data_IF_713957786735
#
_entry.id   IF_713957786735
#
_cell.length_a   1.000
_cell.length_b   1.000
_cell.length_c   1.000
_cell.angle_alpha   90.00
_cell.angle_beta   90.00
_cell.angle_gamma   90.00
#
_symmetry.space_group_name_H-M   'P 1'
#
loop_
_entity.id
_entity.type
_entity.pdbx_description
1 polymer ?
#
# COMPACT_ATOMS: atom_id res chain seq x y z
N UNK A 1 59.74 58.63 22.99
CA UNK A 1 58.50 58.60 22.95
C UNK A 1 58.57 57.85 21.16
N UNK A 2 57.23 56.73 21.21
CA UNK A 2 57.09 56.23 19.80
C UNK A 2 57.69 54.66 20.04
N UNK A 3 57.11 53.47 20.50
CA UNK A 3 57.05 52.80 20.54
C UNK A 3 56.16 52.17 19.07
N UNK A 4 56.49 51.70 18.27
CA UNK A 4 56.14 51.26 16.42
C UNK A 4 55.46 50.03 16.47
N UNK A 5 54.99 49.42 17.11
CA UNK A 5 54.39 47.60 16.98
C UNK A 5 54.83 47.16 15.67
N UNK A 6 55.02 46.06 15.63
CA UNK A 6 55.60 44.92 14.49
C UNK A 6 54.06 44.00 14.89
N UNK A 7 53.52 44.05 13.99
CA UNK A 7 51.97 42.90 13.68
C UNK A 7 53.11 41.68 13.55
N UNK A 8 52.99 40.26 13.58
CA UNK A 8 53.75 39.35 13.19
C UNK A 8 52.62 38.79 12.07
N UNK A 9 53.12 38.38 10.95
CA UNK A 9 52.23 37.75 9.63
C UNK A 9 51.79 36.60 9.71
N UNK A 10 50.42 36.44 10.02
CA UNK A 10 49.90 34.89 10.63
C UNK A 10 49.53 34.25 9.12
N UNK A 11 50.52 33.36 8.58
CA UNK A 11 50.11 32.51 7.12
C UNK A 11 48.92 31.60 8.01
N UNK A 12 48.28 31.77 7.39
CA UNK A 12 46.94 30.76 7.22
C UNK A 12 47.41 29.56 6.24
N UNK A 13 47.97 28.59 6.50
CA UNK A 13 48.52 27.09 5.26
C UNK A 13 46.70 26.67 5.12
N UNK A 14 45.92 26.81 4.03
CA UNK A 14 44.98 26.54 3.58
C UNK A 14 45.23 24.99 3.50
N UNK A 15 45.26 23.78 4.04
CA UNK A 15 45.43 22.67 3.96
C UNK A 15 44.50 22.42 2.81
N UNK A 16 44.68 21.84 1.62
CA UNK A 16 43.82 21.36 0.70
C UNK A 16 43.42 19.64 0.74
N UNK A 17 42.78 19.92 1.43
CA UNK A 17 42.02 18.63 1.77
C UNK A 17 41.60 18.00 0.54
N UNK A 18 42.20 17.06 -0.13
CA UNK A 18 41.70 15.94 -1.16
C UNK A 18 40.15 15.95 -0.95
N UNK A 19 39.42 16.34 -1.32
CA UNK A 19 38.20 15.94 -2.29
C UNK A 19 37.72 14.93 -2.98
N UNK A 20 38.01 13.69 -1.72
CA UNK A 20 37.77 12.14 -2.83
C UNK A 20 36.63 12.70 -3.04
N UNK A 21 36.49 12.93 -4.46
CA UNK A 21 35.28 12.76 -5.60
C UNK A 21 35.32 10.90 -5.55
N UNK A 22 34.56 10.49 -4.45
CA UNK A 22 33.94 9.32 -4.81
C UNK A 22 33.31 9.13 -5.87
N UNK A 23 33.64 8.67 -6.90
CA UNK A 23 33.26 8.42 -8.59
C UNK A 23 31.79 7.76 -8.01
N UNK A 24 30.80 8.99 -7.88
CA UNK A 24 29.54 8.30 -7.17
C UNK A 24 29.03 7.24 -8.07
N UNK A 25 29.21 6.18 -7.67
CA UNK A 25 28.30 4.81 -8.41
C UNK A 25 27.40 4.72 -9.00
N UNK A 26 26.36 5.32 -8.71
CA UNK A 26 25.40 5.74 -8.99
C UNK A 26 25.34 6.27 -11.13
N UNK A 27 26.89 6.71 -11.06
CA UNK A 27 26.84 7.70 -12.68
C UNK A 27 27.31 6.27 -13.27
N UNK A 28 27.35 7.02 -15.22
CA UNK A 28 27.65 5.90 -16.27
C UNK A 28 27.28 6.62 -17.55
N UNK A 29 27.14 5.82 -18.74
CA UNK A 29 26.98 6.42 -20.20
C UNK A 29 25.29 6.05 -20.16
N UNK A 30 24.46 6.02 -19.56
CA UNK A 30 23.21 5.52 -19.61
C UNK A 30 22.20 6.77 -19.64
N UNK A 31 21.18 6.31 -19.92
CA UNK A 31 20.22 7.27 -19.57
C UNK A 31 18.77 7.12 -20.66
N UNK A 32 17.84 8.10 -19.90
CA UNK A 32 16.10 7.77 -20.79
C UNK A 32 15.33 8.88 -20.72
N UNK A 33 14.57 9.25 -21.31
CA UNK A 33 13.87 10.28 -21.49
C UNK A 33 12.40 10.19 -21.04
N UNK A 34 11.64 10.29 -20.04
CA UNK A 34 10.34 10.22 -19.61
C UNK A 34 9.38 11.33 -20.14
N UNK A 35 8.04 10.79 -20.48
CA UNK A 35 6.70 11.81 -20.90
C UNK A 35 5.65 11.15 -19.94
N UNK A 36 5.56 12.18 -19.24
CA UNK A 36 4.51 11.96 -18.24
C UNK A 36 3.10 13.13 -18.83
N UNK A 37 1.92 12.30 -18.69
CA UNK A 37 1.01 12.49 -19.53
C UNK A 37 -0.57 12.38 -18.12
N UNK A 38 -1.41 13.09 -18.16
CA UNK A 38 -2.48 12.65 -17.37
C UNK A 38 -3.80 11.97 -17.85
N UNK A 39 -5.00 11.55 -17.73
CA UNK A 39 -5.48 10.48 -18.49
C UNK A 39 -6.29 10.79 -19.57
N UNK A 40 -6.47 12.53 -20.31
CA UNK A 40 -6.83 12.99 -21.11
C UNK A 40 -5.24 12.95 -22.44
N UNK A 41 -4.36 12.26 -22.00
CA UNK A 41 -3.74 12.66 -22.86
C UNK A 41 -2.61 13.87 -23.06
N UNK A 42 -3.09 14.56 -21.83
CA UNK A 42 -2.06 16.15 -21.43
C UNK A 42 -0.90 15.75 -20.48
N UNK A 43 0.23 16.89 -21.36
CA UNK A 43 1.14 16.54 -20.86
C UNK A 43 1.23 17.29 -19.11
N UNK A 44 1.81 16.67 -18.06
CA UNK A 44 1.83 17.14 -17.07
C UNK A 44 3.29 17.50 -16.27
N UNK A 45 3.19 19.09 -15.90
CA UNK A 45 4.22 19.55 -15.84
C UNK A 45 4.69 19.94 -14.23
N UNK A 46 6.24 19.85 -13.72
CA UNK A 46 6.76 20.01 -12.50
C UNK A 46 6.46 19.05 -11.71
N UNK A 47 6.42 17.66 -12.62
CA UNK A 47 6.08 16.57 -12.01
C UNK A 47 7.53 16.07 -10.68
N UNK A 48 7.79 16.05 -10.13
CA UNK A 48 9.18 15.55 -9.19
C UNK A 48 9.28 14.47 -9.63
N UNK A 49 10.65 13.97 -10.21
CA UNK A 49 11.45 12.43 -10.82
C UNK A 49 12.23 12.61 -9.57
N UNK A 50 12.42 11.49 -9.09
CA UNK A 50 13.59 10.65 -8.18
C UNK A 50 14.06 9.29 -8.76
N UNK A 51 15.35 9.54 -9.34
CA UNK A 51 15.60 7.55 -9.60
C UNK A 51 16.58 7.71 -8.76
N UNK A 52 16.47 6.33 -8.32
CA UNK A 52 17.73 5.68 -7.15
C UNK A 52 18.20 4.17 -7.93
N UNK A 53 19.45 4.08 -8.08
CA UNK A 53 19.75 2.54 -8.36
C UNK A 53 19.27 1.68 -7.48
N UNK A 54 19.00 0.40 -7.99
CA UNK A 54 17.87 -0.71 -6.84
C UNK A 54 18.96 -1.36 -6.62
N UNK A 55 19.84 -1.49 -6.56
CA UNK A 55 20.59 -2.50 -6.33
C UNK A 55 21.31 -2.39 -4.83
N UNK A 56 20.99 -3.79 -4.35
CA UNK A 56 21.51 -4.24 -2.55
C UNK A 56 22.69 -3.46 -1.98
N UNK A 57 23.98 -3.28 -2.66
CA UNK A 57 25.23 -2.67 -2.60
C UNK A 57 25.05 -1.31 -2.80
N UNK A 58 24.92 -0.74 -3.72
CA UNK A 58 24.63 0.47 -4.95
C UNK A 58 23.26 1.23 -4.10
N UNK A 59 23.11 2.03 -3.26
CA UNK A 59 21.99 3.24 -2.81
C UNK A 59 22.74 4.35 -3.61
N UNK A 60 21.70 5.50 -4.61
CA UNK A 60 21.89 6.31 -4.22
C UNK A 60 21.47 6.63 -6.07
N UNK A 61 21.38 7.89 -6.55
CA UNK A 61 21.13 8.82 -7.50
C UNK A 61 21.39 9.74 -7.92
N UNK A 62 20.90 10.57 -9.26
CA UNK A 62 21.22 11.99 -9.48
C UNK A 62 20.09 12.85 -8.05
N UNK A 63 20.07 13.81 -7.86
CA UNK A 63 19.27 15.04 -7.19
C UNK A 63 17.50 14.65 -7.93
N UNK A 64 16.62 15.34 -7.27
CA UNK A 64 15.23 15.13 -7.77
C UNK A 64 15.03 15.96 -8.80
N UNK A 65 14.38 15.90 -10.20
CA UNK A 65 14.53 17.18 -10.95
C UNK A 65 12.61 16.74 -11.34
N UNK A 66 12.56 17.68 -12.49
CA UNK A 66 11.17 18.48 -12.33
C UNK A 66 10.63 18.39 -13.84
N UNK A 67 9.76 17.43 -14.12
CA UNK A 67 9.45 17.89 -16.11
C UNK A 67 8.86 18.89 -16.65
N UNK A 68 9.37 19.53 -17.56
CA UNK A 68 9.28 20.57 -18.19
C UNK A 68 7.49 20.72 -19.00
N UNK A 69 7.45 22.09 -19.18
CA UNK A 69 6.07 22.10 -19.41
C UNK A 69 5.60 20.68 -20.73
N UNK A 70 6.06 20.45 -21.74
CA UNK A 70 5.88 19.78 -21.91
C UNK A 70 5.74 18.18 -21.40
N UNK A 71 5.90 17.78 -20.16
CA UNK A 71 5.46 16.95 -19.40
C UNK A 71 7.27 16.15 -19.65
N UNK A 72 8.08 16.55 -20.32
CA UNK A 72 9.20 15.62 -20.65
C UNK A 72 10.30 16.12 -19.65
N UNK A 73 10.90 14.98 -19.28
CA UNK A 73 12.22 15.24 -18.62
C UNK A 73 13.59 14.12 -19.17
N UNK A 74 14.65 14.69 -20.06
CA UNK A 74 16.00 13.74 -20.28
C UNK A 74 16.44 13.67 -18.68
N UNK A 75 16.96 11.64 -18.74
CA UNK A 75 17.43 11.86 -17.12
C UNK A 75 18.99 10.80 -17.99
N UNK A 76 20.33 11.89 -17.32
CA UNK A 76 21.28 11.35 -18.55
C UNK A 76 22.63 11.06 -17.32
N UNK A 77 23.61 10.39 -17.47
CA UNK A 77 24.65 10.62 -16.57
C UNK A 77 24.88 8.70 -15.79
N UNK A 78 23.74 7.75 -16.27
CA UNK A 78 23.17 7.10 -15.25
C UNK A 78 24.58 5.48 -15.44
N UNK A 79 24.47 4.90 -14.50
CA UNK A 79 25.00 3.39 -14.37
C UNK A 79 24.20 2.61 -15.50
N UNK A 80 24.42 1.91 -15.77
CA UNK A 80 23.97 0.36 -16.21
C UNK A 80 23.54 -0.28 -14.65
N UNK A 81 22.52 -0.99 -14.59
CA UNK A 81 21.28 -1.83 -13.82
C UNK A 81 20.29 -1.36 -13.87
N UNK A 82 19.65 -1.75 -12.44
CA UNK A 82 18.24 -1.63 -12.35
C UNK A 82 17.95 -0.63 -11.63
N UNK A 83 16.56 0.23 -11.66
CA UNK A 83 16.47 1.58 -11.35
C UNK A 83 15.41 1.63 -11.12
N UNK A 84 15.02 2.28 -9.77
CA UNK A 84 13.51 2.63 -9.41
C UNK A 84 13.07 4.27 -9.25
N UNK A 85 12.43 4.41 -10.26
CA UNK A 85 11.71 5.68 -10.59
C UNK A 85 10.65 5.92 -9.80
N UNK A 86 10.59 6.88 -9.09
CA UNK A 86 9.23 7.44 -8.35
C UNK A 86 8.89 8.58 -9.11
N UNK A 87 7.97 8.86 -9.66
CA UNK A 87 7.10 10.16 -10.09
C UNK A 87 6.20 10.82 -8.45
N UNK A 88 5.94 11.84 -8.54
CA UNK A 88 5.44 12.60 -7.17
C UNK A 88 4.86 13.71 -7.66
N UNK A 89 3.85 14.43 -8.06
CA UNK A 89 3.00 15.91 -8.09
C UNK A 89 1.90 15.48 -7.17
N UNK A 90 1.22 16.85 -6.48
CA UNK A 90 0.61 17.22 -5.83
C UNK A 90 -1.19 16.92 -6.12
N UNK A 91 -1.60 16.12 -5.74
CA UNK A 91 -2.85 16.17 -6.42
C UNK A 91 -3.11 15.02 -7.43
N UNK A 92 -1.87 14.21 -7.88
CA UNK A 92 -1.31 13.14 -8.50
C UNK A 92 -1.04 11.72 -7.92
N UNK A 93 -1.77 10.40 -8.24
CA UNK A 93 -1.10 9.39 -7.52
C UNK A 93 0.59 9.62 -7.63
N UNK A 94 1.24 9.06 -7.20
CA UNK A 94 2.99 8.43 -6.92
C UNK A 94 2.76 7.24 -8.03
N UNK A 95 3.83 7.43 -8.90
CA UNK A 95 4.28 6.38 -9.56
C UNK A 95 5.54 5.99 -9.28
N UNK A 96 5.71 4.62 -9.10
CA UNK A 96 6.78 3.97 -9.14
C UNK A 96 7.52 2.82 -10.40
N UNK A 97 8.33 2.93 -10.79
CA UNK A 97 8.71 1.94 -11.94
C UNK A 97 10.21 1.85 -11.87
N UNK A 98 10.49 0.11 -11.86
CA UNK A 98 11.64 -0.30 -12.30
C UNK A 98 12.40 -0.29 -13.58
N UNK A 99 13.02 0.35 -14.22
CA UNK A 99 13.27 0.71 -15.31
C UNK A 99 15.11 -0.21 -15.28
N UNK A 100 15.14 -1.33 -16.26
CA UNK A 100 16.62 -1.56 -15.88
C UNK A 100 17.24 -1.29 -17.56
N UNK A 101 18.65 -0.86 -17.46
CA UNK A 101 19.72 0.18 -18.12
C UNK A 101 20.71 -1.03 -18.77
N UNK A 102 20.85 -0.78 -19.67
CA UNK A 102 21.58 -1.92 -20.41
C UNK A 102 22.72 -1.07 -21.88
N UNK A 103 23.44 -0.55 -21.72
CA UNK A 103 24.80 -0.04 -22.46
C UNK A 103 24.31 -0.48 -23.63
N UNK A 104 23.88 0.74 -24.37
CA UNK A 104 23.57 0.88 -26.49
C UNK A 104 22.35 0.52 -26.07
N UNK A 105 21.18 -0.11 -24.85
CA UNK A 105 20.17 -0.73 -25.28
C UNK A 105 19.16 0.19 -24.91
N UNK A 106 17.73 -0.16 -25.27
CA UNK A 106 16.45 0.89 -24.75
C UNK A 106 16.04 0.30 -23.52
N UNK A 107 15.80 1.44 -22.83
CA UNK A 107 15.59 1.03 -21.24
C UNK A 107 13.99 -0.25 -20.95
N UNK A 108 14.48 -0.70 -20.61
CA UNK A 108 13.12 -1.73 -20.37
C UNK A 108 12.78 -1.91 -19.15
N UNK A 109 10.81 -1.54 -19.41
CA UNK A 109 10.42 -1.46 -17.92
C UNK A 109 9.82 -2.62 -17.60
N UNK A 110 10.54 -2.90 -16.13
CA UNK A 110 9.69 -4.12 -15.58
C UNK A 110 8.61 -4.29 -14.80
N UNK A 111 8.25 -3.27 -13.72
CA UNK A 111 7.24 -3.19 -13.34
C UNK A 111 7.32 -1.79 -13.11
N UNK A 112 5.65 -1.58 -13.13
CA UNK A 112 5.01 0.13 -12.70
C UNK A 112 3.82 -0.41 -11.66
N UNK A 113 4.31 0.54 -10.14
CA UNK A 113 2.73 0.75 -9.76
C UNK A 113 2.75 1.78 -8.98
N UNK A 114 1.51 2.05 -8.57
CA UNK A 114 0.63 3.16 -8.97
C UNK A 114 0.18 3.55 -7.71
N UNK A 115 0.36 4.34 -6.59
CA UNK A 115 0.07 5.01 -5.35
C UNK A 115 -0.59 5.57 -5.06
N UNK A 116 -1.70 5.86 -4.24
CA UNK A 116 -2.88 7.25 -4.36
C UNK A 116 -2.73 7.15 -3.17
N UNK A 117 -2.97 8.98 -3.53
CA UNK A 117 -2.08 9.50 -2.51
C UNK A 117 -3.59 10.76 -1.69
N UNK A 118 -4.28 10.37 -0.81
CA UNK A 118 -5.44 10.92 -0.05
C UNK A 118 -6.91 10.50 -1.10
N UNK A 119 -7.90 11.25 -0.64
CA UNK A 119 -9.15 11.24 -1.03
C UNK A 119 -9.68 11.74 -2.84
N UNK A 120 -8.08 12.31 -3.12
CA UNK A 120 -8.67 13.16 -4.10
C UNK A 120 -7.24 13.25 -5.19
N UNK A 121 -7.02 12.22 -6.09
CA UNK A 121 -5.43 11.95 -7.17
C UNK A 121 -5.95 12.01 -8.59
N UNK A 122 -5.87 12.31 -9.29
CA UNK A 122 -5.57 11.98 -10.70
C UNK A 122 -4.73 10.83 -11.58
N UNK A 123 -4.89 10.65 -12.43
CA UNK A 123 -3.74 9.12 -13.04
C UNK A 123 -2.66 9.86 -13.46
N UNK A 124 -1.86 9.30 -13.16
CA UNK A 124 -0.25 9.74 -14.40
C UNK A 124 -0.04 8.71 -15.36
N UNK A 125 0.10 8.93 -16.40
CA UNK A 125 0.40 8.32 -17.45
C UNK A 125 2.41 8.32 -17.44
N UNK A 126 2.59 7.28 -17.61
CA UNK A 126 4.47 7.54 -18.15
C UNK A 126 4.58 6.71 -18.98
N UNK A 127 5.55 7.43 -19.68
CA UNK A 127 6.27 6.86 -20.88
C UNK A 127 7.73 6.84 -20.32
N UNK A 128 8.10 6.17 -21.43
CA UNK A 128 10.20 6.05 -20.87
C UNK A 128 10.92 6.03 -22.80
N UNK A 129 11.45 6.09 -22.80
CA UNK A 129 12.64 6.27 -23.91
C UNK A 129 14.09 6.08 -24.07
N UNK A 130 15.08 5.58 -24.88
CA UNK A 130 16.27 5.91 -25.25
C UNK A 130 16.60 7.65 -25.68
N UNK A 131 17.46 8.39 -24.48
CA UNK A 131 18.20 9.64 -25.02
C UNK A 131 18.55 9.11 -26.38
N UNK A 132 18.38 10.44 -27.33
CA UNK A 132 18.51 10.28 -28.91
C UNK A 132 17.85 10.31 -29.70
N UNK A 133 17.20 9.21 -29.44
CA UNK A 133 15.82 8.33 -30.41
C UNK A 133 14.84 9.29 -30.21
N UNK A 134 14.72 10.10 -30.90
CA UNK A 134 12.81 10.93 -31.20
C UNK A 134 12.17 9.66 -30.70
N UNK A 135 10.87 10.47 -29.59
CA UNK A 135 10.42 9.88 -29.02
C UNK A 135 8.88 9.44 -29.92
N UNK A 136 8.52 9.69 -31.20
CA UNK A 136 7.02 10.03 -31.45
C UNK A 136 6.75 8.74 -31.86
N UNK A 137 7.35 7.53 -31.83
CA UNK A 137 6.81 6.29 -32.02
C UNK A 137 6.12 5.38 -30.60
N UNK A 138 7.07 6.15 -29.21
CA UNK A 138 6.73 5.68 -27.93
C UNK A 138 5.85 5.85 -27.85
N UNK A 139 5.38 7.25 -28.00
CA UNK A 139 4.13 7.92 -27.38
C UNK A 139 3.23 7.23 -28.10
N UNK A 140 3.34 7.17 -29.62
CA UNK A 140 2.27 6.92 -30.60
C UNK A 140 1.72 5.61 -30.34
N UNK A 141 2.77 4.79 -29.54
CA UNK A 141 1.71 3.50 -28.62
C UNK A 141 0.74 3.87 -27.78
N UNK A 142 1.70 4.66 -26.64
CA UNK A 142 0.94 4.83 -25.65
C UNK A 142 -0.48 5.87 -25.67
N UNK A 143 -0.33 6.98 -26.88
CA UNK A 143 -1.56 7.30 -27.43
C UNK A 143 -2.14 7.27 -28.46
N UNK A 144 -2.35 5.89 -29.11
CA UNK A 144 -3.18 5.04 -29.63
C UNK A 144 -4.12 4.09 -29.04
N UNK A 145 -3.35 3.61 -27.64
CA UNK A 145 -3.89 2.92 -26.66
C UNK A 145 -4.99 4.12 -25.72
N UNK A 146 -4.84 4.49 -25.61
CA UNK A 146 -5.30 6.19 -24.63
C UNK A 146 -6.53 6.47 -25.57
N UNK A 147 -6.17 7.06 -26.65
CA UNK A 147 -7.05 7.82 -27.87
C UNK A 147 -8.05 6.47 -27.83
N UNK A 148 -7.79 4.94 -28.29
CA UNK A 148 -8.79 3.73 -28.42
C UNK A 148 -9.72 3.77 -27.18
N UNK A 149 -8.89 4.07 -26.22
CA UNK A 149 -9.75 4.05 -24.82
C UNK A 149 -10.86 5.02 -24.56
N UNK A 150 -10.28 6.65 -24.66
CA UNK A 150 -10.78 8.09 -25.07
C UNK A 150 -12.06 7.80 -25.94
N UNK A 151 -12.04 7.40 -27.22
CA UNK A 151 -13.00 7.48 -28.41
C UNK A 151 -14.09 6.02 -28.07
N UNK A 152 -13.85 5.16 -26.75
CA UNK A 152 -14.47 3.96 -26.26
C UNK A 152 -15.33 4.76 -25.00
N UNK A 153 -14.73 5.76 -24.44
CA UNK A 153 -15.19 6.55 -23.48
C UNK A 153 -16.04 7.33 -23.77
N UNK A 154 -15.81 8.17 -24.86
CA UNK A 154 -16.62 9.41 -25.64
C UNK A 154 -18.12 8.66 -26.27
N UNK A 155 -18.06 7.48 -26.94
CA UNK A 155 -18.88 6.94 -27.69
C UNK A 155 -19.65 6.05 -26.43
N UNK A 156 -19.46 5.70 -24.94
CA UNK A 156 -20.19 5.33 -24.19
C UNK A 156 -21.28 6.58 -23.97
N UNK A 157 -20.33 7.65 -23.47
CA UNK A 157 -21.36 8.79 -23.44
C UNK A 157 -22.03 9.31 -23.81
N UNK A 158 -21.89 9.17 -25.64
CA UNK A 158 -22.55 9.98 -26.41
C UNK A 158 -23.80 8.60 -26.51
N UNK A 159 -23.37 7.36 -26.26
CA UNK A 159 -25.07 6.12 -26.58
C UNK A 159 -25.58 6.36 -24.81
N UNK A 160 -25.38 6.97 -24.26
CA UNK A 160 -25.95 7.08 -23.04
C UNK A 160 -26.83 8.65 -22.90
N UNK A 161 -26.03 9.74 -24.00
CA UNK A 161 -27.00 10.58 -24.22
C UNK A 161 -27.97 10.50 -24.75
N UNK A 162 -27.58 9.60 -26.34
CA UNK A 162 -28.65 8.73 -26.67
C UNK A 162 -30.09 7.88 -26.06
N UNK A 163 -29.58 7.32 -25.02
CA UNK A 163 -30.37 6.58 -24.61
C UNK A 163 -31.40 7.68 -23.36
N UNK A 164 -30.64 8.30 -22.80
CA UNK A 164 -31.37 9.25 -22.40
C UNK A 164 -32.70 10.42 -23.05
N UNK A 165 -32.06 10.69 -23.85
CA UNK A 165 -32.86 11.22 -25.43
C UNK A 165 -33.97 10.15 -25.86
N UNK A 166 -34.14 9.47 -25.96
CA UNK A 166 -34.82 8.43 -26.32
C UNK A 166 -35.74 8.70 -25.56
N UNK A 167 -35.29 7.98 -23.95
CA UNK A 167 -36.28 7.81 -22.74
C UNK A 167 -37.24 8.53 -22.58
N UNK A 168 -36.68 10.01 -22.89
CA UNK A 168 -37.33 11.33 -22.70
C UNK A 168 -38.78 11.94 -23.79
N UNK A 169 -38.02 11.26 -25.06
CA UNK A 169 -39.00 11.44 -25.97
C UNK A 169 -40.16 10.67 -25.78
N UNK A 170 -39.74 9.15 -25.60
CA UNK A 170 -40.93 8.14 -24.85
C UNK A 170 -41.90 8.83 -24.13
N UNK A 171 -41.34 9.42 -23.14
CA UNK A 171 -42.05 9.90 -21.87
C UNK A 171 -43.17 11.22 -22.56
N UNK A 172 -42.44 11.95 -23.60
CA UNK A 172 -43.17 12.97 -24.19
C UNK A 172 -44.76 12.48 -24.84
N UNK A 173 -43.98 11.30 -25.57
CA UNK A 173 -45.05 10.48 -26.69
C UNK A 173 -46.20 9.77 -26.28
N UNK A 174 -45.95 9.66 -24.91
CA UNK A 174 -46.94 8.52 -23.89
C UNK A 174 -47.74 9.18 -22.84
N UNK A 175 -47.25 10.71 -23.11
CA UNK A 175 -48.30 11.44 -22.28
C UNK A 175 -49.12 11.89 -23.48
N UNK A 176 -50.63 11.44 -23.92
CA UNK A 176 -51.68 11.98 -23.62
C UNK A 176 -52.74 10.78 -23.15
N UNK A 177 -53.53 10.58 -22.33
CA UNK A 177 -54.97 10.41 -22.29
C UNK A 177 -55.48 10.49 -21.17
N UNK A 178 -55.49 11.49 -20.13
CA UNK A 178 -55.77 11.57 -18.78
C UNK A 178 -55.95 12.68 -17.81
N UNK A 179 -56.70 13.62 -18.81
CA UNK A 179 -57.36 14.70 -18.52
C UNK A 179 -58.52 15.08 -18.81
N UNK A 180 -59.64 14.29 -18.39
CA UNK A 180 -60.68 14.71 -18.21
C UNK A 180 -61.78 14.10 -17.00
N UNK A 181 -61.05 14.33 -15.92
CA UNK A 181 -61.94 14.14 -15.11
C UNK A 181 -61.32 15.39 -13.72
N UNK A 182 -62.89 15.87 -13.66
CA UNK A 182 -62.46 16.89 -12.60
C UNK A 182 -63.11 16.67 -11.47
N UNK A 183 -62.19 17.09 -10.06
CA UNK A 183 -62.89 16.80 -9.19
C UNK A 183 -63.12 18.87 -8.81
N UNK A 184 -63.84 19.17 -8.13
CA UNK A 184 -64.24 20.44 -7.79
C UNK A 184 -63.41 20.98 -6.60
N UNK A 185 -63.65 22.25 -6.06
CA UNK A 185 -61.84 22.98 -5.39
C UNK A 185 -62.85 23.16 -4.43
N UNK A 186 -62.40 22.75 -3.12
CA UNK A 186 -62.75 23.20 -1.84
C UNK A 186 -61.92 24.65 -1.52
N UNK A 187 -62.25 25.38 -1.59
CA UNK A 187 -61.70 26.57 -0.77
C UNK A 187 -61.48 26.61 0.65
N UNK A 188 -59.70 27.19 1.12
CA UNK A 188 -59.42 27.26 2.56
C UNK A 188 -58.03 27.71 2.71
N UNK A 189 -57.50 28.53 3.07
CA UNK A 189 -57.08 29.95 3.09
C UNK A 189 -55.67 30.14 3.52
N UNK A 190 -55.38 31.22 3.02
CA UNK A 190 -54.06 32.26 2.99
C UNK A 190 -52.94 31.80 4.30
N UNK A 191 -52.31 31.52 4.68
CA UNK A 191 -51.07 31.16 5.95
C UNK A 191 -49.86 31.93 5.14
N UNK A 192 -49.70 33.17 5.68
CA UNK A 192 -48.72 33.71 6.16
C UNK A 192 -47.19 33.50 6.57
N UNK A 193 -46.49 33.68 5.48
CA UNK A 193 -44.60 33.27 5.71
C UNK A 193 -44.15 34.39 7.31
N UNK A 194 -43.97 34.02 8.38
CA UNK A 194 -43.17 34.50 9.30
C UNK A 194 -42.05 34.83 8.74
N UNK A 195 -41.05 36.11 9.18
CA UNK A 195 -40.01 36.20 8.92
C UNK A 195 -39.06 35.68 9.69
N UNK A 196 -38.16 34.81 8.94
CA UNK A 196 -37.10 33.77 9.55
C UNK A 196 -35.75 35.24 10.20
N UNK A 197 -35.40 35.63 11.28
CA UNK A 197 -34.97 36.71 11.90
C UNK A 197 -33.29 36.02 11.36
N UNK A 198 -32.59 37.16 10.68
CA UNK A 198 -30.87 36.93 10.70
C UNK A 198 -30.29 37.20 11.86
N UNK A 199 -29.71 35.80 12.61
CA UNK A 199 -29.24 36.43 13.92
C UNK A 199 -27.63 36.36 13.60
N UNK A 200 -27.11 37.90 12.98
CA UNK A 200 -25.31 38.05 13.43
C UNK A 200 -25.22 37.63 14.44
N UNK A 201 -24.33 36.70 13.92
CA UNK A 201 -23.31 36.00 15.28
C UNK A 201 -22.07 37.47 15.00
N UNK A 202 -21.90 38.10 16.41
CA UNK A 202 -20.40 39.28 16.20
C UNK A 202 -19.36 38.04 16.78
N UNK A 203 -18.45 38.59 15.87
CA UNK A 203 -17.40 37.83 16.46
C UNK A 203 -16.49 39.09 17.59
N UNK A 204 -16.20 37.74 18.74
CA UNK A 204 -15.47 38.35 19.99
C UNK A 204 -13.86 38.11 19.29
N UNK A 205 -13.18 39.57 19.67
CA UNK A 205 -11.82 39.55 19.60
C UNK A 205 -11.04 38.88 20.76
N UNK A 206 -9.97 38.87 20.86
CA UNK A 206 -8.93 38.66 21.98
C UNK A 206 -9.08 37.31 22.61
N UNK A 207 -8.62 36.31 22.60
CA UNK A 207 -8.00 35.39 23.65
C UNK A 207 -6.26 35.26 24.01
N UNK A 208 -6.04 36.23 24.80
CA UNK A 208 -4.51 36.31 25.63
C UNK A 208 -3.62 35.14 25.52
N UNK A 209 -2.95 35.15 25.05
CA UNK A 209 -1.40 33.90 25.14
C UNK A 209 -1.84 33.79 27.08
N UNK A 210 -1.46 33.03 27.72
CA UNK A 210 -0.81 33.13 28.90
C UNK A 210 0.81 32.58 28.84
N UNK A 211 1.22 32.76 29.65
CA UNK A 211 3.16 32.97 29.74
C UNK A 211 3.45 31.48 29.81
N UNK A 212 4.44 31.02 28.99
CA UNK A 212 5.15 29.85 29.11
C UNK A 212 5.43 29.19 30.73
N UNK A 213 4.44 28.00 31.07
CA UNK A 213 4.63 27.67 32.40
C UNK A 213 6.15 26.41 32.25
N UNK A 214 6.98 27.33 33.58
CA UNK A 214 8.42 26.88 34.12
C UNK A 214 8.33 25.75 34.34
N UNK A 215 9.21 24.96 33.10
CA UNK A 215 9.48 23.16 33.08
C UNK A 215 9.44 23.39 35.08
N UNK A 216 9.42 22.24 35.53
CA UNK A 216 10.32 22.06 36.53
C UNK A 216 11.68 21.29 36.74
N UNK A 217 12.46 21.38 37.08
CA UNK A 217 13.46 20.43 37.00
C UNK A 217 13.56 18.78 37.60
N UNK A 218 14.43 17.98 36.60
CA UNK A 218 14.40 16.67 37.62
C UNK A 218 14.97 16.16 38.73
N UNK A 219 14.35 15.57 39.23
CA UNK A 219 14.21 15.12 40.70
C UNK A 219 15.47 14.02 40.16
N UNK A 220 16.39 13.62 41.34
CA UNK A 220 17.74 12.87 40.98
C UNK A 220 16.86 11.03 41.73
N UNK A 221 17.49 10.43 40.29
CA UNK A 221 17.01 8.85 40.30
C UNK A 221 17.90 8.22 41.45
N UNK A 222 16.48 7.39 41.99
CA UNK A 222 16.69 6.45 42.97
C UNK A 222 17.23 4.94 42.51
N UNK A 223 18.29 4.50 43.28
CA UNK A 223 19.18 3.17 42.96
C UNK A 223 18.91 2.07 42.57
N UNK A 224 19.01 1.29 41.90
CA UNK A 224 19.35 0.17 41.47
C UNK A 224 19.19 -0.96 42.56
N UNK A 225 18.21 -2.28 42.31
CA UNK A 225 18.02 -3.15 43.06
C UNK A 225 19.00 -4.54 42.87
N UNK A 226 19.59 -5.22 43.68
CA UNK A 226 20.50 -6.07 43.78
C UNK A 226 20.33 -7.08 43.06
N UNK A 227 21.25 -7.53 42.41
CA UNK A 227 21.51 -8.93 41.44
C UNK A 227 20.53 -10.16 42.24
N UNK A 228 19.70 -10.91 42.06
CA UNK A 228 19.07 -12.27 42.66
C UNK A 228 20.25 -13.22 42.15
N UNK A 229 20.97 -13.89 43.14
CA UNK A 229 21.46 -15.03 42.55
C UNK A 229 20.53 -16.19 42.22
N UNK A 230 21.08 -16.97 41.01
CA UNK A 230 20.23 -18.04 40.86
C UNK A 230 20.24 -19.13 41.62
N UNK A 231 19.17 -19.50 41.49
CA UNK A 231 19.30 -20.62 42.77
C UNK A 231 19.36 -21.90 41.85
N UNK A 232 20.30 -23.00 42.69
CA UNK A 232 20.59 -24.46 42.01
C UNK A 232 19.36 -24.83 42.21
N UNK A 233 18.93 -25.22 40.45
CA UNK A 233 17.91 -26.60 40.60
C UNK A 233 18.21 -27.78 41.25
N UNK A 234 17.79 -28.27 41.83
CA UNK A 234 17.95 -29.89 42.71
C UNK A 234 17.42 -30.60 41.32
N UNK A 235 18.19 -31.93 41.12
CA UNK A 235 18.05 -33.13 40.77
C UNK A 235 17.13 -33.39 41.05
N UNK A 236 15.93 -33.85 39.94
CA UNK A 236 14.68 -34.66 40.80
C UNK A 236 15.51 -36.28 39.88
N UNK A 237 14.94 -37.29 40.90
CA UNK A 237 15.33 -38.87 40.94
C UNK A 237 14.80 -39.42 39.89
N UNK A 238 15.18 -39.84 38.94
CA UNK A 238 15.12 -41.30 38.26
C UNK A 238 14.37 -42.03 38.90
N UNK A 239 12.67 -41.97 37.95
CA UNK A 239 11.95 -43.46 38.58
C UNK A 239 12.28 -44.59 38.34
N UNK A 240 12.31 -45.77 39.08
CA UNK A 240 12.70 -47.09 39.14
C UNK A 240 12.13 -47.67 37.99
N UNK A 241 12.97 -48.80 36.56
CA UNK A 241 11.68 -49.35 35.70
C UNK A 241 11.03 -50.20 36.18
N UNK A 242 9.68 -49.94 36.14
CA UNK A 242 8.66 -50.86 36.44
C UNK A 242 8.96 -52.27 35.98
N UNK A 243 8.70 -53.71 36.47
CA UNK A 243 8.86 -54.93 36.49
C UNK A 243 8.18 -55.08 35.25
N UNK A 244 8.76 -55.73 33.82
CA UNK A 244 8.64 -55.99 32.25
C UNK A 244 6.89 -57.18 33.04
N UNK A 245 5.87 -56.08 32.78
CA UNK A 245 4.71 -56.78 32.60
C UNK A 245 4.92 -57.78 31.43
N UNK A 246 4.09 -59.64 32.13
CA UNK A 246 4.10 -60.83 31.08
C UNK A 246 3.16 -60.21 29.78
N UNK A 247 3.94 -60.63 29.29
CA UNK A 247 2.76 -60.37 27.45
C UNK A 247 2.56 -61.47 27.31
N UNK A 248 1.00 -61.07 27.81
CA UNK A 248 -0.08 -62.10 26.58
C UNK A 248 0.17 -62.19 25.37
N UNK A 249 -0.02 -63.34 24.77
CA UNK A 249 -0.39 -63.86 23.64
C UNK A 249 -1.07 -63.04 22.49
N UNK A 250 -0.66 -62.33 21.14
CA UNK A 250 -1.37 -61.58 21.16
C UNK A 250 -3.01 -61.81 20.59
N UNK A 251 -4.10 -61.34 21.15
CA UNK A 251 -5.39 -61.57 20.44
C UNK A 251 -5.45 -61.30 19.09
N UNK A 252 -5.78 -62.15 18.59
CA UNK A 252 -6.23 -61.87 16.72
C UNK A 252 -6.71 -60.35 16.50
N UNK A 253 -6.17 -59.43 16.27
CA UNK A 253 -6.32 -58.22 15.48
C UNK A 253 -7.64 -58.07 14.68
N UNK A 254 -9.16 -57.55 15.33
CA UNK A 254 -10.19 -57.93 14.25
C UNK A 254 -9.61 -57.20 13.41
N UNK A 255 -10.02 -57.91 11.95
CA UNK A 255 -9.80 -57.17 10.84
C UNK A 255 -10.31 -55.68 10.77
N UNK A 256 -9.46 -54.76 10.57
CA UNK A 256 -10.24 -53.41 10.80
C UNK A 256 -11.12 -53.12 9.86
N UNK A 257 -12.50 -53.00 10.08
CA UNK A 257 -13.03 -52.45 9.35
C UNK A 257 -12.69 -51.26 8.44
N UNK A 258 -12.49 -51.32 7.24
CA UNK A 258 -12.21 -50.19 6.32
C UNK A 258 -12.34 -48.78 6.85
N UNK A 259 -11.60 -48.02 7.34
CA UNK A 259 -11.63 -46.31 8.22
C UNK A 259 -12.81 -45.86 6.90
N UNK A 260 -13.82 -45.20 7.01
CA UNK A 260 -14.56 -44.77 6.19
C UNK A 260 -14.16 -43.45 5.41
N UNK A 261 -14.00 -43.75 4.14
CA UNK A 261 -12.92 -42.79 3.38
C UNK A 261 -13.66 -41.27 4.01
N UNK A 262 -12.77 -40.20 4.58
CA UNK A 262 -13.03 -38.95 5.04
C UNK A 262 -13.64 -38.24 4.08
N UNK A 263 -15.28 -37.72 3.84
CA UNK A 263 -15.89 -37.06 3.50
C UNK A 263 -15.54 -35.91 2.81
N UNK A 264 -15.04 -35.72 2.09
CA UNK A 264 -14.21 -34.14 1.11
C UNK A 264 -14.89 -33.45 1.88
N UNK A 265 -13.94 -32.28 2.84
CA UNK A 265 -14.03 -31.43 3.42
C UNK A 265 -14.60 -30.33 2.50
N UNK A 266 -15.73 -29.98 2.23
CA UNK A 266 -16.29 -29.00 1.40
C UNK A 266 -15.89 -27.57 2.06
N UNK A 267 -14.68 -26.96 1.63
CA UNK A 267 -14.62 -25.79 2.21
C UNK A 267 -15.08 -24.40 1.22
N UNK A 268 -16.51 -24.13 2.18
CA UNK A 268 -16.90 -22.88 1.24
C UNK A 268 -16.13 -21.64 1.60
N UNK A 269 -15.86 -21.07 0.60
CA UNK A 269 -15.53 -19.65 0.34
C UNK A 269 -16.34 -18.80 1.09
N UNK A 270 -16.24 -17.84 2.63
CA UNK A 270 -17.19 -17.01 2.83
C UNK A 270 -17.11 -15.64 1.87
N UNK A 271 -17.90 -15.29 1.68
CA UNK A 271 -18.37 -13.99 0.35
C UNK A 271 -17.18 -12.85 1.30
N UNK A 272 -15.80 -12.42 0.57
CA UNK A 272 -15.02 -11.46 1.37
C UNK A 272 -15.38 -10.17 1.33
N UNK A 273 -16.35 -9.83 2.32
CA UNK A 273 -16.87 -8.14 2.39
C UNK A 273 -15.85 -7.09 2.70
N UNK A 274 -14.55 -7.06 2.39
CA UNK A 274 -13.32 -6.21 1.69
C UNK A 274 -13.06 -5.51 0.23
N UNK A 275 -14.08 -7.04 -0.63
CA UNK A 275 -13.76 -7.28 -1.81
C UNK A 275 -14.78 -6.25 -2.74
N UNK A 276 -14.53 -4.92 -3.06
CA UNK A 276 -15.79 -3.83 -3.85
C UNK A 276 -15.35 -3.41 -5.14
N UNK A 277 -16.48 -3.70 -5.76
CA UNK A 277 -16.26 -3.03 -7.15
C UNK A 277 -16.10 -1.92 -7.58
N UNK A 278 -15.98 -1.43 -8.42
CA UNK A 278 -16.04 -0.09 -9.24
C UNK A 278 -17.71 0.11 -8.94
N UNK A 279 -18.07 1.16 -8.64
CA UNK A 279 -19.19 2.07 -8.28
C UNK A 279 -19.72 1.40 -6.50
N UNK A 280 -18.93 0.83 -6.12
CA UNK A 280 -18.73 1.00 -4.35
C UNK A 280 -17.82 0.58 -4.10
N UNK A 281 -16.75 0.99 -4.50
CA UNK A 281 -15.24 1.44 -4.86
C UNK A 281 -15.26 2.74 -5.17
N UNK A 282 -15.91 4.12 -4.55
CA UNK A 282 -15.55 4.96 -5.24
C UNK A 282 -14.54 5.79 -6.30
N UNK A 283 -13.36 4.98 -5.95
CA UNK A 283 -11.79 5.72 -6.12
C UNK A 283 -11.82 4.33 -7.29
N UNK A 284 -12.51 3.39 -7.78
CA UNK A 284 -12.25 2.39 -8.75
C UNK A 284 -12.39 2.97 -9.62
N UNK A 285 -11.35 2.73 -11.15
CA UNK A 285 -11.72 3.08 -12.26
C UNK A 285 -13.13 1.87 -13.44
N UNK A 286 -13.49 2.30 -14.20
CA UNK A 286 -14.30 1.10 -14.88
C UNK A 286 -13.66 0.06 -14.91
N UNK A 287 -14.20 -1.06 -14.23
CA UNK A 287 -13.99 -2.07 -14.65
C UNK A 287 -12.30 -2.71 -13.71
N UNK A 288 -12.06 -1.78 -12.71
CA UNK A 288 -11.50 -1.72 -11.60
C UNK A 288 -11.95 -2.86 -10.10
N UNK A 289 -11.31 -3.57 -9.12
CA UNK A 289 -11.90 -4.02 -7.88
C UNK A 289 -11.31 -3.59 -6.61
N UNK A 290 -11.23 -3.43 -5.72
CA UNK A 290 -10.67 -3.10 -4.50
C UNK A 290 -10.44 -4.45 -3.20
N UNK A 291 -9.48 -4.80 -2.68
CA UNK A 291 -9.72 -5.42 -1.58
C UNK A 291 -8.97 -5.03 -0.89
N UNK A 292 -8.89 -4.31 0.43
CA UNK A 292 -8.77 -4.49 1.53
C UNK A 292 -8.15 -5.00 2.64
N UNK A 293 -6.73 -5.66 3.32
CA UNK A 293 -6.84 -6.47 4.47
C UNK A 293 -6.20 -5.00 5.67
N UNK A 294 -6.90 -5.42 6.75
CA UNK A 294 -6.97 -4.35 7.97
C UNK A 294 -6.38 -5.29 9.17
N UNK A 295 -5.46 -4.70 9.52
CA UNK A 295 -5.05 -5.40 10.81
C UNK A 295 -4.36 -4.67 12.38
N UNK A 296 -4.79 -4.84 13.46
CA UNK A 296 -4.57 -3.42 14.52
C UNK A 296 -3.12 -3.82 14.96
N UNK A 297 -2.78 -3.00 15.45
CA UNK A 297 -0.80 -3.04 16.00
C UNK A 297 -1.48 -2.53 17.22
N UNK A 298 -0.71 -2.96 18.23
CA UNK A 298 -0.66 -2.39 19.79
C UNK A 298 0.19 -0.86 19.73
N UNK A 299 0.48 -0.20 20.94
CA UNK A 299 0.91 0.60 21.16
C UNK A 299 2.50 0.46 21.59
N UNK A 300 3.44 1.00 20.80
CA UNK A 300 4.81 0.84 21.14
C UNK A 300 5.30 1.44 22.60
N UNK A 301 5.55 0.39 23.15
CA UNK A 301 5.97 0.35 24.81
C UNK A 301 7.72 0.54 24.48
N UNK A 302 8.53 1.12 25.68
CA UNK A 302 9.77 0.92 25.64
C UNK A 302 10.29 -1.29 25.47
N UNK A 303 9.25 -2.25 26.14
CA UNK A 303 9.63 -3.35 25.94
C UNK A 303 9.40 -4.05 24.22
N UNK A 304 8.93 -2.62 23.09
CA UNK A 304 8.52 -3.20 21.77
C UNK A 304 9.78 -3.23 21.00
N UNK A 305 9.95 -3.91 20.42
CA UNK A 305 11.12 -4.25 19.44
C UNK A 305 10.45 -3.48 18.13
N UNK A 306 11.27 -2.35 17.77
CA UNK A 306 10.37 -2.10 16.22
C UNK A 306 10.70 -3.18 15.56
N UNK A 307 10.45 -3.24 14.08
CA UNK A 307 10.34 -4.44 12.96
C UNK A 307 11.31 -4.96 12.89
N UNK A 308 11.39 -6.29 12.68
CA UNK A 308 13.05 -7.26 12.49
C UNK A 308 13.50 -7.01 11.21
N UNK A 309 14.77 -7.06 11.47
CA UNK A 309 15.07 -6.47 10.19
C UNK A 309 15.18 -7.74 8.72
N UNK A 310 15.31 -9.02 9.29
CA UNK A 310 14.83 -10.02 8.09
C UNK A 310 13.31 -10.63 7.99
N UNK A 311 12.36 -9.41 8.41
CA UNK A 311 11.29 -9.47 7.95
C UNK A 311 10.71 -10.10 6.66
N UNK A 312 11.61 -8.99 5.62
CA UNK A 312 11.27 -9.57 4.01
C UNK A 312 11.86 -10.83 3.89
N UNK A 313 12.81 -11.18 4.55
CA UNK A 313 13.13 -12.97 3.85
C UNK A 313 12.38 -13.82 4.76
N UNK A 314 11.59 -13.29 5.96
CA UNK A 314 10.59 -14.60 6.26
C UNK A 314 9.49 -14.34 5.59
N UNK A 315 8.88 -13.05 4.67
CA UNK A 315 7.36 -13.07 3.86
C UNK A 315 7.86 -13.94 2.77
N UNK A 316 8.67 -13.48 2.05
CA UNK A 316 9.81 -14.46 1.21
C UNK A 316 9.92 -16.31 0.98
N UNK A 317 9.75 -16.27 2.14
CA UNK A 317 9.39 -17.67 2.62
C UNK A 317 8.32 -18.36 2.96
N UNK A 318 7.36 -17.50 3.58
CA UNK A 318 5.73 -17.68 3.71
C UNK A 318 5.47 -17.43 2.06
N UNK A 319 5.72 -16.95 1.41
CA UNK A 319 5.09 -16.60 0.23
C UNK A 319 5.07 -17.78 -0.59
N UNK A 320 5.93 -18.10 -0.65
CA UNK A 320 6.61 -19.39 -1.52
C UNK A 320 5.74 -21.24 -1.17
N UNK A 321 6.07 -20.55 0.31
CA UNK A 321 5.08 -21.95 0.56
C UNK A 321 3.56 -21.84 0.40
N UNK A 322 2.91 -20.66 1.14
CA UNK A 322 1.15 -20.14 0.22
C UNK A 322 1.48 -20.85 -1.03
N UNK A 323 2.08 -20.79 -1.80
CA UNK A 323 2.16 -20.43 -3.29
C UNK A 323 2.00 -22.48 -3.62
N UNK A 324 3.39 -23.16 -2.68
CA UNK A 324 3.16 -24.32 -3.22
C UNK A 324 2.29 -25.43 -2.96
N UNK A 325 1.51 -24.86 -1.61
CA UNK A 325 0.37 -25.54 -0.92
C UNK A 325 -1.12 -24.84 -1.17
N UNK A 326 -1.28 -23.87 -2.42
CA UNK A 326 -2.81 -23.33 -2.55
C UNK A 326 -3.33 -24.41 -3.55
N UNK A 327 -4.61 -25.18 -2.97
CA UNK A 327 -5.42 -25.77 -3.89
C UNK A 327 -5.74 -25.32 -4.94
N UNK A 328 -5.78 -25.97 -6.23
CA UNK A 328 -6.10 -25.11 -7.62
C UNK A 328 -7.69 -24.40 -7.44
N UNK A 329 -8.68 -25.08 -6.76
CA UNK A 329 -10.08 -24.32 -6.55
C UNK A 329 -10.02 -23.06 -6.13
N UNK A 330 -8.68 -23.24 -5.08
CA UNK A 330 -8.54 -21.51 -4.04
C UNK A 330 -7.52 -20.57 -5.08
N UNK A 331 -7.34 -21.05 -6.01
CA UNK A 331 -6.12 -19.80 -7.06
C UNK A 331 -7.20 -18.49 -7.85
N UNK A 332 -8.79 -19.12 -7.23
CA UNK A 332 -9.48 -17.72 -7.38
C UNK A 332 -10.12 -16.76 -6.71
N UNK A 333 -9.38 -17.05 -5.05
CA UNK A 333 -9.48 -16.15 -3.68
C UNK A 333 -8.63 -15.04 -3.93
N UNK A 334 -9.34 -14.03 -3.69
CA UNK A 334 -8.75 -12.74 -4.01
C UNK A 334 -9.03 -11.96 -1.83
N UNK A 335 -8.22 -11.89 -1.37
CA UNK A 335 -8.49 -11.40 -0.19
C UNK A 335 -6.73 -11.56 0.26
N UNK A 336 -7.39 -11.05 2.27
CA UNK A 336 -6.42 -10.92 3.30
C UNK A 336 -5.28 -12.12 3.01
N UNK A 337 -4.08 -11.94 3.67
CA UNK A 337 -3.12 -12.88 3.53
C UNK A 337 -3.73 -13.64 5.09
N UNK A 338 -3.33 -13.02 6.11
CA UNK A 338 -4.08 -12.99 6.94
C UNK A 338 -5.15 -11.94 7.69
N UNK A 339 -6.13 -12.26 8.28
CA UNK A 339 -7.48 -11.74 9.17
C UNK A 339 -7.95 -12.19 10.50
N UNK A 340 -7.85 -11.15 11.57
CA UNK A 340 -8.53 -11.55 12.70
C UNK A 340 -9.88 -12.32 12.95
N UNK A 341 -10.27 -11.98 11.69
CA UNK A 341 -12.00 -12.19 11.70
C UNK A 341 -11.74 -13.98 10.87
N UNK A 342 -10.38 -14.42 10.34
CA UNK A 342 -10.19 -15.82 10.04
C UNK A 342 -10.36 -15.49 8.28
N UNK A 343 -11.09 -14.40 7.88
CA UNK A 343 -11.65 -14.82 6.43
C UNK A 343 -9.95 -14.67 5.60
N UNK A 344 -9.39 -15.90 5.97
CA UNK A 344 -7.60 -15.36 5.12
C UNK A 344 -7.49 -16.62 4.12
N UNK A 345 -6.10 -16.78 3.67
CA UNK A 345 -5.42 -17.32 2.74
C UNK A 345 -5.06 -18.03 3.75
N UNK A 346 -4.67 -18.13 5.13
CA UNK A 346 -3.93 -19.60 5.21
C UNK A 346 -5.16 -20.15 6.08
N UNK A 347 -6.04 -19.67 6.11
CA UNK A 347 -7.58 -21.12 6.24
C UNK A 347 -7.54 -22.04 5.47
N UNK A 348 -7.27 -21.72 3.84
CA UNK A 348 -6.96 -22.04 2.83
C UNK A 348 -6.03 -23.28 2.14
N UNK A 349 -5.08 -23.21 3.67
CA UNK A 349 -3.58 -24.14 3.17
C UNK A 349 -3.66 -25.27 4.01
N UNK A 350 -3.37 -26.33 3.72
CA UNK A 350 -3.20 -27.33 4.37
C UNK A 350 -3.18 -27.53 6.48
N UNK A 351 -3.31 -28.10 6.96
CA UNK A 351 -2.87 -27.49 8.29
C UNK A 351 -1.18 -27.63 8.94
N UNK A 352 -0.89 -28.47 7.61
CA UNK A 352 0.76 -28.87 7.96
C UNK A 352 1.68 -27.33 7.84
N UNK A 353 1.39 -26.82 6.17
CA UNK A 353 1.68 -25.56 5.60
C UNK A 353 1.53 -24.05 6.76
N UNK A 354 -0.16 -24.62 6.84
CA UNK A 354 -0.65 -23.23 7.55
C UNK A 354 0.22 -23.02 8.59
N UNK A 355 0.48 -24.12 9.94
CA UNK A 355 1.44 -23.99 11.10
C UNK A 355 2.84 -23.45 10.77
N UNK A 356 3.40 -23.76 9.62
CA UNK A 356 4.77 -23.07 9.23
C UNK A 356 4.64 -22.15 9.22
N UNK A 357 3.55 -21.60 7.55
CA UNK A 357 3.54 -20.59 7.36
C UNK A 357 2.90 -19.35 9.06
N UNK A 358 2.47 -19.92 9.51
CA UNK A 358 2.00 -18.82 11.19
C UNK A 358 3.36 -18.83 11.38
N UNK A 359 4.24 -19.94 12.11
CA UNK A 359 5.21 -20.08 12.53
C UNK A 359 6.20 -18.87 12.20
N UNK A 360 6.53 -18.67 10.61
CA UNK A 360 7.21 -17.86 10.07
C UNK A 360 6.73 -16.51 10.34
N UNK A 361 5.33 -16.30 10.39
CA UNK A 361 4.24 -14.81 10.60
C UNK A 361 3.97 -14.40 11.89
N UNK A 362 4.45 -15.64 13.02
CA UNK A 362 3.55 -15.72 13.93
C UNK A 362 4.50 -13.71 14.53
N UNK A 363 5.64 -13.70 14.12
CA UNK A 363 6.27 -12.26 15.07
C UNK A 363 5.91 -10.83 14.42
N UNK A 364 4.48 -11.15 13.49
CA UNK A 364 4.58 -10.29 12.52
C UNK A 364 2.97 -10.00 12.78
N UNK A 365 2.02 -11.35 13.17
CA UNK A 365 0.96 -11.18 13.07
C UNK A 365 0.16 -11.33 14.42
N UNK A 366 1.10 -11.25 14.95
CA UNK A 366 0.70 -10.94 16.63
C UNK A 366 -0.10 -9.44 17.12
N UNK A 367 -0.67 -9.64 17.21
CA UNK A 367 -1.86 -8.22 17.36
C UNK A 367 -1.10 -7.59 18.31
N UNK A 368 -0.86 -8.08 19.51
CA UNK A 368 -0.06 -7.68 20.67
C UNK A 368 0.96 -6.75 20.18
N UNK A 369 1.50 -6.47 19.22
CA UNK A 369 2.81 -5.75 18.52
C UNK A 369 2.69 -4.37 17.70
N UNK A 370 3.13 -3.84 17.92
CA UNK A 370 3.62 -2.63 17.26
C UNK A 370 3.57 -2.57 15.41
N UNK A 371 4.43 -4.05 15.36
CA UNK A 371 4.89 -4.07 14.22
C UNK A 371 3.87 -5.15 13.61
N UNK A 372 3.22 -4.67 12.56
CA UNK A 372 2.60 -5.85 11.66
C UNK A 372 3.02 -6.34 10.09
N UNK A 373 2.67 -6.96 9.59
CA UNK A 373 2.38 -7.08 8.48
C UNK A 373 1.23 -7.35 8.00
N UNK A 374 0.99 -6.67 6.64
CA UNK A 374 -0.38 -6.61 5.84
C UNK A 374 0.01 -7.00 4.56
N UNK A 375 -0.53 -7.80 4.32
CA UNK A 375 -1.04 -8.79 2.92
C UNK A 375 -2.31 -9.12 2.30
N UNK A 376 -2.01 -9.03 0.65
CA UNK A 376 -3.26 -9.19 0.41
C UNK A 376 -2.80 -10.28 -1.32
N UNK A 377 -3.22 -11.70 -1.38
CA UNK A 377 -3.31 -12.20 -2.46
C UNK A 377 -4.27 -11.79 -3.60
N UNK A 378 -3.97 -12.03 -4.92
CA UNK A 378 -4.43 -12.14 -5.66
C UNK A 378 -4.14 -12.92 -6.55
N UNK A 379 -5.04 -13.77 -7.69
CA UNK A 379 -4.56 -14.67 -8.66
C UNK A 379 -4.04 -14.21 -9.80
N UNK A 380 -3.58 -15.44 -10.52
CA UNK A 380 -2.64 -15.31 -11.73
C UNK A 380 -3.13 -14.38 -12.65
N UNK A 381 -4.43 -14.89 -13.00
CA UNK A 381 -5.15 -13.74 -14.27
C UNK A 381 -5.74 -12.41 -13.65
N UNK A 382 -5.38 -12.13 -12.20
CA UNK A 382 -5.72 -10.46 -12.09
C UNK A 382 -4.18 -9.58 -12.05
N UNK A 383 -4.86 -8.83 -12.74
CA UNK A 383 -3.62 -7.67 -13.30
C UNK A 383 -3.79 -6.72 -11.49
N UNK A 384 -2.83 -6.89 -10.72
CA UNK A 384 -2.81 -6.02 -10.59
C UNK A 384 -2.55 -4.47 -10.55
N UNK A 385 -2.86 -3.68 -10.37
CA UNK A 385 -2.87 -2.10 -10.73
C UNK A 385 -2.69 -1.09 -9.93
N UNK A 386 -2.31 -1.15 -8.31
CA UNK A 386 -2.14 -0.43 -7.46
C UNK A 386 -2.34 -0.44 -6.33
N UNK A 387 -1.98 0.30 -5.06
CA UNK A 387 -2.07 0.22 -3.80
C UNK A 387 -2.51 1.65 -3.26
N UNK A 388 -2.78 1.12 -1.88
CA UNK A 388 -3.14 2.55 -1.24
C UNK A 388 -2.86 2.25 0.35
N UNK A 389 -2.14 2.82 1.08
CA UNK A 389 -1.67 2.73 2.69
C UNK A 389 -2.36 3.58 3.17
N UNK A 390 -2.83 3.30 4.20
CA UNK A 390 -4.09 3.89 4.96
C UNK A 390 -3.58 3.52 6.68
N UNK A 391 -3.75 4.29 7.90
CA UNK A 391 -3.69 4.32 9.51
C UNK A 391 -5.11 4.59 9.53
N UNK A 392 -5.88 3.90 10.52
CA UNK A 392 -6.91 4.34 11.59
C UNK A 392 -6.92 4.82 12.80
N UNK A 393 -7.50 5.47 13.63
CA UNK A 393 -7.78 4.73 15.27
C UNK A 393 -9.01 5.31 15.71
N UNK A 394 -9.59 5.31 16.52
CA UNK A 394 -11.10 4.90 16.72
C UNK A 394 -11.91 6.35 16.31
N UNK A 395 -11.53 7.52 16.24
CA UNK A 395 -12.25 8.52 15.75
C UNK A 395 -11.28 8.88 14.33
N UNK A 396 -10.53 8.63 13.40
CA UNK A 396 -9.95 9.04 12.06
C UNK A 396 -9.73 8.27 11.75
N UNK A 397 -9.05 8.27 10.03
CA UNK A 397 -8.82 7.38 9.14
C UNK A 397 -8.27 8.45 8.09
N UNK A 398 -7.22 8.33 7.90
CA UNK A 398 -5.82 8.98 7.07
C UNK A 398 -4.44 8.15 5.96
N UNK A 399 -4.60 8.83 5.30
CA UNK A 399 -3.20 8.14 3.74
C UNK A 399 -2.35 7.99 4.98
N UNK A 400 -1.06 6.95 3.76
CA UNK A 400 0.55 6.78 4.73
C UNK A 400 0.78 7.01 3.46
N UNK A 401 2.42 7.60 3.48
CA UNK A 401 3.43 7.47 2.38
C UNK A 401 4.28 6.24 3.02
N UNK A 402 4.96 5.76 2.00
CA UNK A 402 6.19 4.73 2.14
C UNK A 402 7.26 5.34 2.70
N UNK A 403 7.63 5.08 4.25
CA UNK A 403 8.49 5.67 4.74
C UNK A 403 8.22 7.44 5.65
N UNK A 404 6.98 7.34 5.08
CA UNK A 404 6.61 8.86 6.04
C UNK A 404 5.74 8.23 6.89
N UNK A 405 5.46 9.05 8.27
CA UNK A 405 4.52 9.93 9.19
C UNK A 405 3.05 9.68 8.32
N UNK A 406 2.22 8.56 9.25
CA UNK A 406 0.73 8.86 8.68
C UNK A 406 0.60 9.99 9.20
N UNK A 407 -0.98 10.54 8.40
CA UNK A 407 -1.58 11.62 8.55
C UNK A 407 -2.38 11.39 9.69
N UNK A 408 -2.39 10.54 10.44
CA UNK A 408 -3.05 9.79 11.71
C UNK A 408 -2.00 8.88 12.43
N UNK A 409 -2.13 9.42 13.47
CA UNK A 409 -1.42 9.16 14.52
C UNK A 409 0.33 9.20 14.12
N UNK A 410 0.88 8.95 14.94
CA UNK A 410 2.80 8.32 15.27
C UNK A 410 2.74 7.07 14.74
N UNK A 411 2.15 6.80 13.58
CA UNK A 411 2.04 5.84 12.58
C UNK A 411 2.87 5.67 11.44
N UNK A 412 3.13 4.37 10.66
CA UNK A 412 4.23 4.81 9.58
C UNK A 412 4.05 3.31 9.12
N UNK A 413 4.09 3.27 7.43
CA UNK A 413 5.07 2.03 6.35
C UNK A 413 6.22 1.88 6.05
N UNK A 414 6.19 1.13 6.37
CA UNK A 414 7.59 0.84 6.10
C UNK A 414 8.03 0.19 4.14
N UNK A 415 8.42 1.51 3.45
CA UNK A 415 8.91 1.03 1.98
C UNK A 415 7.35 1.11 1.41
N UNK A 416 8.10 0.81 0.30
CA UNK A 416 7.04 0.51 -0.97
C UNK A 416 6.38 -1.07 -0.62
N UNK A 417 5.25 -1.33 -0.90
CA UNK A 417 4.42 -2.68 -0.91
C UNK A 417 5.87 -3.83 -1.83
N UNK A 418 5.97 -4.93 -1.18
CA UNK A 418 6.69 -6.20 -1.63
C UNK A 418 5.77 -6.13 -2.88
N UNK A 419 5.51 -6.68 -3.72
CA UNK A 419 4.84 -7.13 -4.72
C UNK A 419 5.49 -8.98 -5.28
N UNK A 420 5.42 -9.78 -4.52
CA UNK A 420 5.58 -11.06 -4.95
C UNK A 420 5.23 -11.62 -6.09
N UNK A 421 4.99 -11.45 -7.57
CA UNK A 421 4.66 -12.31 -8.33
C UNK A 421 5.26 -13.94 -8.88
N UNK A 422 4.25 -14.73 -9.07
CA UNK A 422 4.60 -15.90 -8.89
C UNK A 422 3.62 -17.07 -10.22
N UNK A 423 3.52 -18.28 -9.97
CA UNK A 423 2.76 -19.02 -11.17
C UNK A 423 1.72 -18.70 -11.12
N UNK A 424 1.09 -18.68 -9.62
CA UNK A 424 -0.22 -19.20 -9.14
C UNK A 424 -0.98 -18.01 -9.10
N UNK A 425 -0.61 -16.31 -8.60
CA UNK A 425 -0.49 -15.08 -8.05
C UNK A 425 0.43 -14.06 -8.14
N UNK A 426 -0.25 -13.43 -7.35
CA UNK A 426 0.96 -11.98 -7.20
C UNK A 426 0.47 -11.42 -5.40
N UNK A 427 1.35 -11.82 -4.62
CA UNK A 427 0.99 -11.15 -2.93
C UNK A 427 1.74 -10.04 -3.29
N UNK A 428 1.15 -9.62 -2.51
CA UNK A 428 1.12 -7.78 -2.08
C UNK A 428 1.11 -7.56 -0.69
N UNK A 429 2.14 -7.01 -0.26
CA UNK A 429 2.32 -6.95 1.11
C UNK A 429 3.60 -5.88 1.57
N UNK A 430 3.06 -5.10 2.93
CA UNK A 430 3.78 -4.00 3.69
C UNK A 430 3.75 -4.07 4.68
N UNK A 431 4.67 -3.42 5.47
CA UNK A 431 4.98 -3.65 7.23
C UNK A 431 4.63 -2.68 7.68
N UNK A 432 3.77 -2.14 8.60
CA UNK A 432 3.79 -1.07 9.52
C UNK A 432 3.79 -1.20 10.68
N UNK A 433 3.91 -0.20 11.20
CA UNK A 433 4.40 0.47 12.35
C UNK A 433 4.20 1.61 13.06
N UNK A 434 3.28 0.80 14.11
CA UNK A 434 2.58 1.84 15.11
C UNK A 434 3.68 2.34 15.75
N UNK A 435 3.81 3.56 15.82
CA UNK A 435 4.60 4.16 16.69
C UNK A 435 4.30 5.01 18.12
N UNK A 436 3.00 5.18 18.08
CA UNK A 436 2.45 5.76 18.94
C UNK A 436 2.45 5.19 20.62
N UNK A 437 2.86 5.37 21.47
CA UNK A 437 3.02 5.03 22.80
C UNK A 437 1.57 4.79 23.39
N UNK A 438 0.62 5.66 23.29
CA UNK A 438 -0.98 5.48 24.15
C UNK A 438 -1.76 4.38 23.70
N UNK A 439 -1.63 4.99 21.78
CA UNK A 439 -3.09 4.35 21.10
C UNK A 439 -2.78 3.39 20.67
N UNK A 440 -3.50 2.49 20.29
CA UNK A 440 -3.83 1.20 18.98
C UNK A 440 -4.03 1.73 17.78
N UNK A 441 -3.43 1.30 16.58
CA UNK A 441 -3.68 1.80 15.42
C UNK A 441 -3.91 0.69 14.94
N UNK A 442 -5.01 1.13 13.62
CA UNK A 442 -5.33 -0.23 12.34
C UNK A 442 -4.91 0.20 11.51
N UNK A 443 -4.02 -0.96 10.98
CA UNK A 443 -3.21 0.05 9.63
C UNK A 443 -4.62 -1.09 8.81
N UNK A 444 -4.49 -0.38 7.50
CA UNK A 444 -5.19 -0.65 6.11
C UNK A 444 -4.39 -0.94 4.88
N UNK A 445 -3.68 -1.80 4.37
CA UNK A 445 -3.54 -2.18 3.12
C UNK A 445 -4.95 -2.32 1.74
N UNK A 446 -5.07 -1.63 1.26
CA UNK A 446 -6.16 -1.82 -0.12
C UNK A 446 -5.60 -1.97 -1.26
N UNK A 447 -5.58 -2.52 -1.85
CA UNK A 447 -5.23 -3.49 -3.36
C UNK A 447 -5.92 -2.87 -4.80
N UNK A 448 -5.76 -2.21 -5.37
CA UNK A 448 -6.62 -2.59 -6.47
C UNK A 448 -5.95 -3.50 -7.69
N UNK A 449 -7.21 -3.85 -8.41
CA UNK A 449 -6.97 -4.80 -9.37
C UNK A 449 -8.01 -4.79 -10.52
N UNK A 450 -7.47 -5.69 -11.86
CA UNK A 450 -8.35 -5.57 -13.16
C UNK A 450 -8.50 -6.99 -13.33
N UNK A 451 -9.70 -7.57 -12.45
CA UNK A 451 -10.09 -9.24 -13.25
C UNK A 451 -10.18 -9.31 -14.36
N UNK A 452 -10.01 -11.00 -15.11
CA UNK A 452 -10.01 -10.98 -16.19
C UNK A 452 -11.40 -11.27 -17.02
N UNK A 453 -11.88 -10.87 -18.07
CA UNK A 453 -12.89 -11.07 -18.50
C UNK A 453 -14.03 -12.01 -18.22
N UNK A 454 -15.09 -12.33 -18.13
CA UNK A 454 -16.17 -13.33 -17.28
C UNK A 454 -15.47 -13.70 -15.30
N UNK A 455 -14.29 -13.33 -15.09
CA UNK A 455 -14.70 -13.29 -13.41
C UNK A 455 -15.40 -12.99 -13.00
N UNK A 456 -16.15 -13.77 -11.87
CA UNK A 456 -17.14 -13.06 -11.09
C UNK A 456 -16.58 -13.48 -9.43
N UNK A 457 -16.52 -12.68 -8.37
CA UNK A 457 -16.59 -13.23 -7.39
C UNK A 457 -16.83 -14.45 -6.53
N UNK A 458 -16.13 -15.23 -5.91
CA UNK A 458 -16.95 -15.76 -4.65
C UNK A 458 -17.78 -15.70 -4.42
N UNK A 459 -18.99 -16.31 -4.22
CA UNK A 459 -20.40 -16.67 -4.07
C UNK A 459 -20.39 -16.93 -2.50
#
# INVERSE_FOLDING_TARGET
MKLRRLLPTLAVALAALPSVAAAQDWSGANGFRILVTDDAGQPVPEVTVIARLAEADRSGGPPPMLTDEAGTLDVSDLAAGEWEIQLRRQGFMIVNSYLRLEDGKRPQVGFTSRQRTGPFWAPLNVGYSSLGVATAAASAGSARATTRAQRRAERRAEQRERRLRQENVARVVEAPKAETAAPETPASPVEEPAAVETVVVAARPDEEHPPPSELPSPEPSSPEPPLSEPAVVAEQPVPDPLPAARVEPPVPEPEAEPEPEAAPVVVRLLPNPTLLRAGACPECAPGEWSVSSNWPAEPRTAGTTACAADLAGRLERAAGMIEGSLPEEFRVYIGALASPEGNDVLRLLPEATRTEVRALLVPVLDPERSCQVIGVLLPKDVRFVGFQYEAADLSARGGCFPDQPCEIGEAQWRGNPVIHRHDHGTLVYGVFENLSPDDRREANLKVYFRPPRGWLPPR
#
